data_IF_882868775002
#
_entry.id   IF_882868775002
#
_cell.length_a   1.000
_cell.length_b   1.000
_cell.length_c   1.000
_cell.angle_alpha   90.00
_cell.angle_beta   90.00
_cell.angle_gamma   90.00
#
_symmetry.space_group_name_H-M   'P 1'
#
loop_
_entity.id
_entity.type
_entity.pdbx_description
1 polymer ?
#
# COMPACT_ATOMS: atom_id res chain seq x y z
N UNK A 1 -17.55 -20.73 12.09
CA UNK A 1 -18.65 -19.59 10.92
C UNK A 1 -17.29 -19.60 10.01
N UNK A 2 -18.10 -19.54 8.84
CA UNK A 2 -17.17 -20.25 7.46
C UNK A 2 -16.31 -18.87 7.44
N UNK A 3 -14.90 -19.28 7.13
CA UNK A 3 -13.41 -18.72 6.83
C UNK A 3 -14.01 -18.26 5.37
N UNK A 4 -14.42 -18.64 4.42
CA UNK A 4 -15.26 -18.44 3.28
C UNK A 4 -15.75 -16.64 3.13
N UNK A 5 -15.29 -15.87 4.06
CA UNK A 5 -15.49 -14.30 3.71
C UNK A 5 -14.26 -13.95 3.60
N UNK A 6 -13.32 -14.58 3.96
CA UNK A 6 -11.78 -13.69 3.69
C UNK A 6 -11.26 -14.63 2.92
N UNK A 7 -11.34 -16.11 2.24
CA UNK A 7 -10.78 -16.75 1.37
C UNK A 7 -10.97 -16.14 0.05
N UNK A 8 -9.04 -15.90 -0.48
CA UNK A 8 -8.72 -15.56 -1.41
C UNK A 8 -8.36 -16.39 -2.58
N UNK A 9 -8.56 -17.96 -2.35
CA UNK A 9 -7.98 -18.93 -3.18
C UNK A 9 -9.19 -18.82 -4.81
N UNK A 10 -7.93 -18.77 -5.89
CA UNK A 10 -8.18 -18.36 -7.25
C UNK A 10 -8.20 -16.99 -7.58
N UNK A 11 -7.70 -16.21 -6.58
CA UNK A 11 -7.76 -14.67 -6.93
C UNK A 11 -5.71 -14.50 -7.31
N UNK A 12 -5.94 -13.56 -8.08
CA UNK A 12 -4.33 -12.90 -8.61
C UNK A 12 -4.50 -11.47 -7.87
N UNK A 13 -3.17 -11.29 -6.95
CA UNK A 13 -2.98 -9.91 -6.35
C UNK A 13 -1.43 -9.37 -7.19
N UNK A 14 -1.59 -8.26 -7.57
CA UNK A 14 -0.87 -7.61 -7.72
C UNK A 14 -0.66 -6.70 -6.83
N UNK A 15 0.77 -6.60 -6.09
CA UNK A 15 1.12 -5.51 -5.09
C UNK A 15 2.20 -4.69 -5.68
N UNK A 16 2.53 -3.45 -6.09
CA UNK A 16 3.21 -2.67 -6.38
C UNK A 16 4.86 -2.65 -4.95
N UNK A 17 5.64 -2.69 -5.40
CA UNK A 17 6.76 -1.74 -4.14
C UNK A 17 6.86 -2.90 -3.35
N UNK A 18 6.17 -4.58 -3.52
CA UNK A 18 6.46 -5.29 -2.33
C UNK A 18 7.67 -6.29 -2.40
N UNK A 19 8.76 -5.71 -3.08
CA UNK A 19 9.96 -6.58 -2.08
C UNK A 19 10.36 -6.51 -1.07
N UNK A 20 10.07 -5.56 -0.10
CA UNK A 20 10.64 -5.43 1.24
C UNK A 20 9.28 -4.65 2.05
N UNK A 21 9.75 -4.32 3.21
CA UNK A 21 8.49 -3.35 3.64
C UNK A 21 6.91 -4.23 4.39
N UNK A 22 6.01 -2.72 3.97
CA UNK A 22 4.74 -3.05 4.32
C UNK A 22 4.32 -3.58 2.99
N UNK A 23 4.94 -3.40 1.65
CA UNK A 23 4.06 -4.07 0.46
C UNK A 23 4.16 -5.39 0.67
N UNK A 24 5.48 -6.21 1.31
CA UNK A 24 5.89 -7.76 1.33
C UNK A 24 4.91 -8.12 2.41
N UNK A 25 4.61 -7.62 3.69
CA UNK A 25 3.98 -8.09 4.21
C UNK A 25 2.48 -7.89 4.66
N UNK A 26 2.14 -7.30 3.38
CA UNK A 26 0.47 -7.07 2.76
C UNK A 26 0.31 -8.10 1.87
N UNK A 27 1.40 -8.34 0.92
CA UNK A 27 1.23 -9.73 -0.28
C UNK A 27 1.33 -10.70 0.59
N UNK A 28 2.63 -10.77 1.55
CA UNK A 28 2.27 -11.72 2.67
C UNK A 28 0.84 -12.48 2.85
N UNK A 29 0.26 -11.72 3.61
CA UNK A 29 -1.23 -11.98 4.20
C UNK A 29 -2.04 -12.46 3.15
N UNK A 30 -2.06 -11.63 2.38
CA UNK A 30 -3.35 -12.06 0.95
C UNK A 30 -2.63 -13.48 0.13
N UNK A 31 -1.67 -13.42 0.31
CA UNK A 31 -1.37 -14.73 -0.59
C UNK A 31 -1.11 -16.08 0.17
N UNK A 32 -0.89 -15.38 2.16
CA UNK A 32 -1.45 -16.95 2.99
C UNK A 32 -3.14 -17.24 3.11
N UNK A 33 -4.02 -16.23 3.02
CA UNK A 33 -5.53 -16.01 2.09
C UNK A 33 -5.89 -17.26 1.33
N UNK A 34 -4.85 -17.48 0.34
CA UNK A 34 -5.06 -18.33 -0.80
C UNK A 34 -5.16 -17.65 -2.44
N UNK A 35 -4.51 -16.76 -2.49
CA UNK A 35 -4.21 -15.33 -3.80
C UNK A 35 -3.24 -16.09 -4.09
N UNK A 36 -2.47 -16.09 -5.42
CA UNK A 36 -1.88 -15.98 -6.24
C UNK A 36 -0.89 -14.56 -6.03
N UNK A 37 -0.02 -14.43 -5.47
CA UNK A 37 0.76 -12.80 -5.69
C UNK A 37 1.74 -12.57 -6.55
N UNK A 38 1.48 -11.17 -6.92
CA UNK A 38 1.98 -10.81 -7.81
C UNK A 38 2.95 -9.92 -7.56
N UNK A 39 4.02 -9.73 -7.66
CA UNK A 39 5.29 -8.26 -6.60
C UNK A 39 5.71 -8.00 -7.96
N UNK A 40 5.83 -6.42 -7.49
CA UNK A 40 6.46 -5.60 -8.55
C UNK A 40 7.51 -5.15 -7.92
N UNK A 41 8.50 -4.57 -8.12
CA UNK A 41 9.73 -3.66 -7.37
C UNK A 41 10.68 -2.82 -9.07
N UNK A 42 11.09 -1.72 -8.93
CA UNK A 42 11.92 -1.07 -10.38
C UNK A 42 13.32 -1.20 -10.02
N UNK A 43 14.37 -1.98 -8.27
CA UNK A 43 15.55 -1.38 -8.25
C UNK A 43 16.15 -2.36 -9.04
N UNK A 44 15.92 -3.68 -8.94
CA UNK A 44 16.83 -4.75 -9.55
C UNK A 44 15.96 -6.05 -9.39
N UNK A 45 16.39 -7.01 -10.24
CA UNK A 45 15.60 -8.00 -10.91
C UNK A 45 16.21 -8.96 -9.73
N UNK A 46 17.57 -9.54 -9.05
CA UNK A 46 17.64 -9.95 -7.53
C UNK A 46 16.78 -9.99 -6.34
N UNK A 47 16.77 -8.51 -6.28
CA UNK A 47 15.69 -8.28 -5.43
C UNK A 47 14.25 -9.05 -5.53
N UNK A 48 14.03 -8.94 -6.35
CA UNK A 48 12.54 -9.53 -6.78
C UNK A 48 12.37 -10.96 -7.04
N UNK A 49 13.53 -11.62 -7.37
CA UNK A 49 13.50 -12.97 -7.21
C UNK A 49 13.70 -13.61 -5.78
N UNK A 50 14.62 -12.78 -5.17
CA UNK A 50 14.74 -13.18 -3.29
C UNK A 50 13.48 -13.12 -2.57
N UNK A 51 12.83 -12.08 -2.59
CA UNK A 51 11.17 -12.14 -2.24
C UNK A 51 10.60 -12.87 -2.78
N UNK A 52 10.30 -13.15 -3.89
CA UNK A 52 9.48 -14.38 -4.95
C UNK A 52 10.04 -15.86 -4.30
N UNK A 53 11.25 -16.44 -4.17
CA UNK A 53 11.72 -17.07 -3.14
C UNK A 53 11.12 -17.17 -1.53
N UNK A 54 11.38 -16.01 -0.68
CA UNK A 54 10.71 -16.07 0.45
C UNK A 54 8.82 -16.74 0.41
N UNK A 55 8.05 -15.67 -0.31
CA UNK A 55 7.21 -16.15 -0.56
C UNK A 55 6.76 -17.73 -0.99
N UNK A 56 7.74 -18.29 -1.69
CA UNK A 56 7.16 -20.02 -1.88
C UNK A 56 8.19 -20.58 -1.20
N UNK A 57 9.19 -20.40 -0.22
CA UNK A 57 9.38 -21.00 0.60
C UNK A 57 7.97 -21.32 1.87
N UNK A 58 7.65 -20.26 2.16
CA UNK A 58 5.99 -20.41 2.44
C UNK A 58 5.17 -21.10 2.24
N UNK A 59 5.20 -21.78 1.10
CA UNK A 59 3.96 -22.04 0.30
C UNK A 59 3.41 -21.31 -0.35
N UNK A 60 3.37 -19.70 -0.43
CA UNK A 60 2.62 -18.85 -0.98
C UNK A 60 3.08 -18.93 -2.82
N UNK A 61 2.33 -19.03 -3.67
CA UNK A 61 2.47 -19.00 -5.15
C UNK A 61 2.56 -17.64 -5.70
N UNK A 62 3.53 -17.04 -6.05
CA UNK A 62 4.46 -15.56 -6.10
C UNK A 62 5.30 -15.72 -7.62
N UNK A 63 5.01 -14.37 -8.10
CA UNK A 63 6.12 -14.30 -8.98
C UNK A 63 6.01 -12.53 -8.95
N UNK A 64 7.17 -12.54 -9.76
CA UNK A 64 7.49 -10.87 -9.91
C UNK A 64 8.00 -10.45 -11.48
N UNK A 65 7.46 -9.26 -11.05
CA UNK A 65 7.66 -8.40 -12.66
C UNK A 65 8.65 -6.76 -11.99
N UNK A 66 9.52 -6.85 -12.84
CA UNK A 66 10.43 -5.50 -12.53
C UNK A 66 9.55 -4.91 -13.70
N UNK A 67 9.22 -3.52 -13.38
CA UNK A 67 8.52 -2.03 -14.02
C UNK A 67 8.71 -1.03 -12.95
N UNK A 68 8.73 -0.09 -14.09
CA UNK A 68 8.54 1.31 -12.98
C UNK A 68 6.95 2.08 -13.03
N UNK A 69 6.22 2.10 -12.09
CA UNK A 69 5.24 2.33 -12.02
C UNK A 69 4.60 4.00 -12.28
N UNK A 70 5.65 4.62 -12.55
CA UNK A 70 5.51 5.66 -13.08
C UNK A 70 5.80 6.13 -14.57
N UNK A 71 6.46 4.90 -15.33
CA UNK A 71 5.99 4.55 -16.80
C UNK A 71 5.69 4.06 -17.31
N UNK A 72 3.68 5.25 -17.78
CA UNK A 72 2.36 4.28 -18.16
C UNK A 72 3.20 2.94 -19.04
N UNK A 73 3.91 3.39 -20.18
CA UNK A 73 3.92 2.06 -21.25
C UNK A 73 4.81 0.79 -20.60
N UNK A 74 5.59 0.96 -19.47
CA UNK A 74 5.71 -0.12 -19.18
C UNK A 74 4.95 -1.18 -18.24
N UNK A 75 4.12 0.47 -17.42
CA UNK A 75 3.03 -0.74 -16.64
C UNK A 75 1.97 -0.87 -17.57
N UNK A 76 1.56 -0.74 -18.91
CA UNK A 76 0.68 -1.01 -19.75
C UNK A 76 0.80 -2.52 -20.16
N UNK A 77 2.52 -2.83 -20.61
CA UNK A 77 3.36 -3.75 -21.09
C UNK A 77 3.35 -4.90 -19.58
N UNK A 78 3.73 -4.42 -18.69
CA UNK A 78 3.85 -5.57 -17.43
C UNK A 78 2.55 -6.43 -16.78
N UNK A 79 1.52 -5.58 -17.11
CA UNK A 79 -0.05 -5.95 -16.99
C UNK A 79 -0.75 -6.57 -17.65
N UNK A 80 -0.33 -6.66 -19.13
CA UNK A 80 -0.71 -7.35 -20.38
C UNK A 80 0.36 -8.87 -20.06
N UNK A 81 1.51 -8.80 -19.85
CA UNK A 81 2.43 -9.75 -19.60
C UNK A 81 1.97 -10.38 -18.20
N UNK A 82 1.55 -9.92 -16.89
CA UNK A 82 1.10 -10.34 -15.64
C UNK A 82 -0.59 -11.14 -16.21
N UNK A 83 -1.28 -10.52 -16.88
CA UNK A 83 -2.54 -11.33 -17.40
C UNK A 83 -2.40 -12.46 -18.12
N UNK A 84 -2.24 -12.27 -19.24
CA UNK A 84 -1.58 -13.68 -19.96
C UNK A 84 -0.62 -14.79 -19.08
N UNK A 85 0.36 -14.42 -18.24
CA UNK A 85 1.17 -15.62 -17.38
C UNK A 85 0.90 -16.08 -16.62
N UNK A 86 -0.05 -15.25 -15.52
CA UNK A 86 -0.32 -15.56 -14.44
C UNK A 86 -2.06 -15.65 -14.45
N UNK A 87 -2.53 -14.98 -14.56
CA UNK A 87 -4.12 -14.84 -15.13
C UNK A 87 -4.47 -13.59 -14.24
N UNK A 88 -5.70 -13.04 -14.96
CA UNK A 88 -6.88 -11.79 -14.70
C UNK A 88 -6.21 -11.08 -13.24
N UNK A 89 -6.04 -10.11 -13.28
CA UNK A 89 -5.55 -9.01 -11.62
C UNK A 89 -7.13 -8.78 -11.20
N UNK A 90 -7.37 -9.71 -10.16
CA UNK A 90 -8.65 -9.27 -9.13
C UNK A 90 -8.46 -8.24 -7.86
N UNK A 91 -7.16 -8.44 -7.56
CA UNK A 91 -6.88 -7.61 -6.40
C UNK A 91 -5.28 -6.48 -6.72
N UNK A 92 -5.62 -5.50 -6.57
CA UNK A 92 -4.61 -4.03 -6.81
C UNK A 92 -3.91 -3.76 -5.60
N UNK A 93 -3.00 -3.91 -5.08
CA UNK A 93 -2.67 -2.96 -4.00
C UNK A 93 -1.48 -2.24 -4.48
N UNK A 94 -1.71 -0.94 -4.38
CA UNK A 94 -1.03 0.44 -4.86
C UNK A 94 0.13 0.45 -3.46
N UNK A 95 0.96 0.21 -3.45
CA UNK A 95 1.96 0.36 -2.48
C UNK A 95 3.45 0.82 -2.38
N UNK A 96 4.43 1.01 -4.07
CA UNK A 96 5.10 1.79 -4.43
C UNK A 96 5.12 3.45 -3.81
N UNK A 97 5.85 3.65 -3.22
CA UNK A 97 6.09 5.25 -2.86
C UNK A 97 7.38 5.35 -2.08
N UNK A 98 7.65 6.42 -2.58
CA UNK A 98 9.46 7.16 -1.60
C UNK A 98 8.30 8.54 -0.40
N UNK A 99 9.29 8.73 0.13
CA UNK A 99 9.66 9.96 0.84
C UNK A 99 10.51 10.60 1.32
N UNK A 100 10.96 11.51 0.97
CA UNK A 100 11.68 12.81 0.98
C UNK A 100 11.66 13.66 2.12
N UNK A 101 12.56 13.92 2.90
CA UNK A 101 11.96 14.66 4.12
C UNK A 101 13.14 16.17 4.20
N UNK A 102 12.59 17.18 3.60
CA UNK A 102 13.38 18.39 3.30
C UNK A 102 12.40 19.36 3.70
N UNK A 103 12.89 19.81 5.03
CA UNK A 103 11.67 21.41 4.92
C UNK A 103 11.66 22.19 3.43
N UNK A 104 9.96 22.33 3.40
CA UNK A 104 9.55 23.25 2.69
C UNK A 104 10.31 24.20 1.36
N UNK A 105 10.61 25.00 2.73
CA UNK A 105 11.45 26.61 2.18
C UNK A 105 12.89 25.91 1.24
N UNK A 106 13.12 24.80 1.97
CA UNK A 106 14.49 24.27 0.89
C UNK A 106 14.06 23.26 0.13
N UNK A 107 12.92 22.60 0.00
CA UNK A 107 12.67 21.51 -0.95
C UNK A 107 12.60 21.83 -2.63
N UNK A 108 13.75 21.07 -3.46
CA UNK A 108 13.73 21.52 -4.66
C UNK A 108 12.53 21.09 -5.18
N UNK A 109 11.87 21.80 -6.22
CA UNK A 109 10.52 21.96 -7.08
C UNK A 109 10.95 20.35 -7.65
N UNK A 110 11.72 19.67 -8.36
CA UNK A 110 11.82 18.40 -8.78
C UNK A 110 11.97 17.37 -7.66
N UNK A 111 12.20 17.33 -6.42
CA UNK A 111 11.85 16.31 -5.40
C UNK A 111 10.80 16.36 -5.21
N UNK A 112 9.63 17.66 -4.85
CA UNK A 112 8.23 17.69 -5.11
C UNK A 112 7.65 16.75 -5.75
N UNK A 113 7.82 17.36 -7.18
CA UNK A 113 7.27 16.73 -8.39
C UNK A 113 7.56 14.91 -8.36
N UNK A 114 9.08 14.55 -8.19
CA UNK A 114 9.15 13.38 -8.03
C UNK A 114 8.54 12.49 -6.96
N UNK A 115 7.86 12.99 -5.81
CA UNK A 115 7.29 12.20 -5.06
C UNK A 115 5.75 12.36 -5.01
N UNK A 116 5.21 13.23 -5.60
CA UNK A 116 3.94 13.62 -6.55
C UNK A 116 3.70 12.48 -7.40
N UNK A 117 4.60 12.42 -8.08
CA UNK A 117 4.79 11.00 -9.37
C UNK A 117 4.64 10.18 -8.76
N UNK A 118 5.46 9.46 -8.06
CA UNK A 118 5.71 7.86 -7.20
C UNK A 118 5.05 7.82 -6.31
N UNK A 119 4.16 8.64 -5.51
CA UNK A 119 3.06 8.54 -4.56
C UNK A 119 1.61 8.67 -5.06
N UNK A 120 0.89 9.90 -5.54
CA UNK A 120 -0.32 9.91 -6.42
C UNK A 120 -0.06 9.48 -7.61
N UNK A 121 0.56 10.07 -8.92
CA UNK A 121 0.46 9.68 -10.40
C UNK A 121 0.55 8.16 -10.41
N UNK A 122 1.37 7.39 -9.69
CA UNK A 122 1.73 6.23 -9.91
C UNK A 122 0.49 5.06 -9.86
N UNK A 123 0.06 5.23 -8.67
CA UNK A 123 -1.17 4.47 -8.49
C UNK A 123 -2.66 4.62 -9.13
N UNK A 124 -2.35 5.88 -9.79
CA UNK A 124 -3.68 6.10 -10.57
C UNK A 124 -3.19 5.29 -12.12
N UNK A 125 -1.68 5.62 -12.34
CA UNK A 125 -1.34 4.48 -13.92
C UNK A 125 -1.92 3.73 -13.68
N UNK A 126 -0.99 2.64 -12.37
CA UNK A 126 -1.53 1.30 -12.45
C UNK A 126 -2.81 0.90 -12.23
N UNK A 127 -3.38 1.78 -11.60
CA UNK A 127 -5.16 1.41 -11.57
C UNK A 127 -6.11 1.62 -12.66
N UNK A 128 -5.09 2.52 -13.39
CA UNK A 128 -5.87 2.85 -15.17
C UNK A 128 -5.92 1.79 -15.67
N UNK A 129 -4.53 1.04 -15.83
CA UNK A 129 -4.45 -0.29 -17.15
C UNK A 129 -4.82 -1.21 -16.45
N UNK A 130 -5.26 -1.20 -14.79
CA UNK A 130 -5.97 -2.53 -14.29
C UNK A 130 -7.13 -3.18 -14.15
N UNK A 131 -7.84 -1.63 -14.18
CA UNK A 131 -9.18 -1.42 -13.89
C UNK A 131 -10.39 -1.70 -15.45
N UNK A 132 -9.85 -1.77 -16.75
CA UNK A 132 -10.42 -1.93 -17.91
C UNK A 132 -10.49 -3.28 -18.17
N UNK A 133 -9.83 -4.71 -17.47
CA UNK A 133 -10.36 -5.81 -17.37
C UNK A 133 -11.17 -6.32 -16.22
N UNK A 134 -11.25 -5.29 -14.68
CA UNK A 134 -12.14 -5.28 -14.22
C UNK A 134 -13.80 -4.80 -14.09
N UNK A 135 -13.73 -3.87 -14.94
CA UNK A 135 -15.16 -3.38 -15.90
C UNK A 135 -15.35 -4.63 -16.27
N UNK A 136 -14.92 -5.19 -17.39
CA UNK A 136 -15.08 -5.93 -18.38
C UNK A 136 -15.90 -7.09 -17.28
N UNK A 137 -15.35 -7.67 -16.32
CA UNK A 137 -15.83 -8.63 -15.51
C UNK A 137 -16.53 -8.04 -14.11
N UNK A 138 -16.88 -6.66 -14.17
CA UNK A 138 -17.68 -6.15 -13.12
C UNK A 138 -17.51 -7.00 -11.88
N UNK A 139 -16.09 -7.11 -11.50
CA UNK A 139 -15.65 -7.07 -10.73
C UNK A 139 -13.69 -6.95 -10.09
N UNK A 140 -13.79 -6.39 -8.91
CA UNK A 140 -12.07 -6.61 -8.70
C UNK A 140 -12.42 -5.56 -7.49
N UNK A 141 -10.94 -5.23 -6.46
CA UNK A 141 -10.29 -5.00 -5.38
C UNK A 141 -9.36 -4.02 -5.71
N UNK A 142 -9.70 -2.65 -5.38
CA UNK A 142 -8.32 -1.81 -5.99
C UNK A 142 -7.78 -1.27 -4.09
N UNK A 143 -6.56 -1.49 -3.88
CA UNK A 143 -6.72 -0.93 -2.56
C UNK A 143 -5.16 -0.24 -2.70
N UNK A 144 -5.10 1.61 -1.90
CA UNK A 144 -4.08 2.18 -2.14
C UNK A 144 -3.75 2.72 -0.71
N UNK A 145 -2.52 2.35 -0.85
CA UNK A 145 -1.30 2.57 0.56
C UNK A 145 -1.68 4.09 0.57
N UNK A 146 -2.30 4.92 1.31
CA UNK A 146 -2.60 6.46 2.01
C UNK A 146 -1.30 5.88 3.11
N UNK A 147 -1.71 7.07 3.95
CA UNK A 147 -1.18 7.26 5.67
C UNK A 147 -1.51 8.17 6.24
N UNK A 148 -1.50 7.85 7.74
CA UNK A 148 -2.07 8.91 8.55
C UNK A 148 -1.71 10.37 7.99
N UNK A 149 -0.62 10.65 7.30
CA UNK A 149 -0.28 12.15 6.24
C UNK A 149 -1.56 12.64 5.57
N UNK A 150 -2.18 11.55 5.39
CA UNK A 150 -3.54 11.93 4.21
C UNK A 150 -4.34 12.63 5.26
N UNK A 151 -4.24 13.00 7.01
CA UNK A 151 -4.96 13.93 7.37
C UNK A 151 -3.93 14.71 8.47
N UNK A 152 -3.06 14.41 8.59
CA UNK A 152 -2.05 15.24 9.13
C UNK A 152 -1.05 16.02 8.50
N UNK A 153 -0.74 16.72 8.90
CA UNK A 153 1.32 17.55 8.55
C UNK A 153 2.04 16.92 9.41
N UNK A 154 3.13 16.98 9.04
CA UNK A 154 4.14 16.68 9.88
C UNK A 154 5.49 17.81 9.51
N UNK A 155 6.48 18.41 10.04
CA UNK A 155 7.44 19.22 9.55
C UNK A 155 8.31 17.89 8.76
N UNK A 156 8.85 18.67 7.73
CA UNK A 156 9.90 18.08 6.39
C UNK A 156 9.03 17.19 5.56
N UNK A 157 7.81 16.91 5.77
CA UNK A 157 7.49 15.36 4.73
C UNK A 157 5.89 16.70 3.56
N UNK A 158 6.15 17.70 3.31
CA UNK A 158 5.15 18.15 3.05
C UNK A 158 4.98 17.75 1.58
N UNK A 159 5.95 17.36 0.93
CA UNK A 159 5.11 16.83 -1.12
C UNK A 159 4.97 15.21 -0.14
N UNK A 160 5.13 14.38 0.67
CA UNK A 160 4.29 13.49 0.70
C UNK A 160 2.99 13.48 1.46
N UNK A 161 2.99 14.21 1.88
CA UNK A 161 1.41 14.96 3.08
C UNK A 161 0.53 14.89 1.66
N UNK A 162 1.12 15.96 1.21
CA UNK A 162 0.31 16.16 -0.04
C UNK A 162 0.27 14.96 -1.23
N UNK A 163 0.92 14.36 -1.65
CA UNK A 163 0.37 13.09 -2.48
C UNK A 163 -0.27 12.56 -1.72
N UNK A 164 -0.32 11.70 -0.24
CA UNK A 164 -1.07 10.85 0.47
C UNK A 164 -2.53 11.55 0.73
N UNK A 165 -2.61 12.83 1.04
CA UNK A 165 -3.92 13.53 0.80
C UNK A 165 -4.68 13.67 -0.53
N UNK A 166 -3.85 13.69 -1.58
CA UNK A 166 -4.03 13.86 -3.41
C UNK A 166 -4.32 12.31 -3.34
N UNK A 167 -3.83 11.36 -2.92
CA UNK A 167 -4.33 9.67 -3.13
C UNK A 167 -5.44 9.20 -2.33
N UNK A 168 -5.89 9.86 -1.22
CA UNK A 168 -6.93 9.62 -0.35
C UNK A 168 -7.93 10.24 -1.34
N UNK A 169 -7.97 11.44 -2.00
CA UNK A 169 -9.29 11.35 -2.71
C UNK A 169 -9.01 11.05 -4.41
N UNK A 170 -8.26 10.84 -4.35
CA UNK A 170 -8.18 10.25 -5.46
C UNK A 170 -8.98 8.65 -5.45
N UNK A 171 -8.67 8.35 -4.27
CA UNK A 171 -9.83 6.42 -4.09
C UNK A 171 -10.96 6.91 -3.88
N UNK A 172 -11.96 8.04 -3.43
CA UNK A 172 -12.85 8.50 -3.69
C UNK A 172 -13.73 8.08 -4.55
N UNK A 173 -12.50 9.42 -5.66
CA UNK A 173 -13.25 9.29 -7.04
C UNK A 173 -13.28 8.60 -7.80
N UNK A 174 -11.91 7.53 -7.46
CA UNK A 174 -11.83 6.16 -8.14
C UNK A 174 -13.09 5.25 -8.00
N UNK A 175 -13.55 5.37 -6.35
CA UNK A 175 -14.66 4.63 -5.79
C UNK A 175 -15.74 5.27 -6.65
N UNK A 176 -16.16 6.57 -6.44
CA UNK A 176 -17.75 6.77 -7.53
C UNK A 176 -17.82 6.70 -8.61
N UNK A 177 -16.30 6.56 -9.79
CA UNK A 177 -16.69 6.07 -11.04
C UNK A 177 -16.67 4.43 -11.22
N UNK A 178 -16.17 3.87 -10.42
CA UNK A 178 -16.06 2.35 -10.76
C UNK A 178 -16.91 1.49 -10.42
N UNK A 179 -17.54 2.21 -9.13
CA UNK A 179 -18.66 1.06 -8.20
C UNK A 179 -20.13 0.78 -8.99
N UNK A 180 -19.87 1.18 -9.95
CA UNK A 180 -21.21 0.94 -10.65
C UNK A 180 -21.06 -0.44 -11.27
N UNK A 181 -19.81 -0.80 -11.46
CA UNK A 181 -18.98 -1.98 -12.03
C UNK A 181 -18.51 -3.43 -11.22
N UNK A 182 -19.70 -2.86 -9.53
CA UNK A 182 -19.19 -3.47 -8.40
C UNK A 182 -17.34 -3.78 -8.15
N UNK A 183 -16.31 -2.75 -8.34
CA UNK A 183 -15.36 -2.76 -7.92
C UNK A 183 -15.44 -1.67 -6.73
N UNK A 184 -14.56 -2.48 -5.79
CA UNK A 184 -14.37 -1.60 -4.62
C UNK A 184 -13.21 -0.57 -4.73
N UNK A 185 -13.15 0.21 -4.21
CA UNK A 185 -11.64 1.39 -4.32
C UNK A 185 -11.73 2.13 -2.78
N UNK A 186 -10.63 1.39 -1.98
CA UNK A 186 -10.47 1.46 -0.85
C UNK A 186 -9.13 2.26 -0.52
N UNK A 187 -8.77 2.77 0.61
CA UNK A 187 -7.29 2.64 1.22
C UNK A 187 -7.12 2.35 2.23
N UNK A 188 -5.89 1.41 2.67
CA UNK A 188 -5.42 1.87 3.92
C UNK A 188 -4.15 2.52 4.34
N UNK A 189 -4.56 3.56 5.61
CA UNK A 189 -3.58 4.44 6.09
C UNK A 189 -2.58 4.10 7.14
N UNK A 190 -1.32 3.64 6.43
CA UNK A 190 -0.44 3.47 7.98
C UNK A 190 -0.14 4.51 8.78
N UNK A 191 -0.13 3.95 10.37
CA UNK A 191 1.22 4.89 11.21
C UNK A 191 2.23 4.51 11.16
N UNK A 192 3.00 4.51 11.96
CA UNK A 192 4.34 4.51 12.39
C UNK A 192 4.73 2.78 12.53
N UNK A 193 5.49 2.20 11.27
CA UNK A 193 5.44 0.77 11.16
C UNK A 193 7.32 0.56 11.56
N UNK A 194 7.46 -0.46 12.52
CA UNK A 194 9.18 -0.60 12.32
C UNK A 194 9.02 -1.97 11.51
N UNK A 195 9.83 -1.14 10.40
CA UNK A 195 10.61 -1.34 9.61
C UNK A 195 12.17 -1.59 8.94
N UNK A 196 13.44 -2.28 7.88
CA UNK A 196 14.47 -1.94 8.33
C UNK A 196 14.87 -0.40 7.93
N UNK A 197 13.84 0.63 6.87
CA UNK A 197 13.62 1.84 7.21
C UNK A 197 13.74 2.86 7.55
N UNK A 198 13.08 2.28 8.96
CA UNK A 198 12.82 2.88 10.50
C UNK A 198 13.92 2.31 11.32
N UNK A 199 14.58 1.05 10.78
CA UNK A 199 15.53 0.96 12.04
C UNK A 199 16.06 1.48 12.95
N UNK A 200 17.26 2.84 11.78
CA UNK A 200 18.30 3.67 12.43
C UNK A 200 17.83 4.42 13.79
N UNK A 201 15.76 4.83 13.46
CA UNK A 201 15.62 5.85 14.39
C UNK A 201 14.70 5.52 15.63
N UNK A 202 14.99 3.96 15.55
CA UNK A 202 13.99 2.79 16.44
C UNK A 202 15.30 2.43 17.69
N UNK A 203 15.71 3.42 18.05
CA UNK A 203 17.07 3.09 19.17
C UNK A 203 16.20 4.26 20.19
N UNK A 204 16.76 3.45 21.48
CA UNK A 204 16.36 4.01 23.03
C UNK A 204 17.42 5.40 23.06
N UNK A 205 16.51 6.47 23.61
CA UNK A 205 16.99 7.82 23.93
C UNK A 205 16.92 8.66 22.69
N UNK A 206 16.14 7.77 21.18
CA UNK A 206 16.22 8.74 19.91
C UNK A 206 15.17 9.31 19.93
N UNK A 207 15.16 10.78 20.06
CA UNK A 207 13.85 11.90 20.43
C UNK A 207 12.78 11.56 19.24
N UNK A 208 13.15 11.14 18.34
CA UNK A 208 11.67 10.70 16.99
C UNK A 208 11.36 9.40 17.43
N UNK A 209 11.83 8.52 18.13
CA UNK A 209 11.57 6.77 18.48
C UNK A 209 10.81 7.52 20.01
N UNK A 210 11.08 8.50 21.24
CA UNK A 210 10.06 8.55 22.05
C UNK A 210 8.57 9.88 21.40
N UNK A 211 8.91 10.70 20.89
CA UNK A 211 8.06 11.54 20.47
C UNK A 211 6.73 10.44 19.35
N UNK A 212 7.27 9.32 18.69
CA UNK A 212 6.27 8.46 18.01
C UNK A 212 5.19 7.21 19.28
N UNK A 213 6.46 7.23 19.96
CA UNK A 213 6.26 6.08 20.90
C UNK A 213 4.74 6.60 22.09
N UNK A 214 5.23 8.12 22.44
CA UNK A 214 4.34 9.13 23.20
C UNK A 214 3.43 9.37 22.34
N UNK A 215 3.22 9.73 21.19
CA UNK A 215 2.36 10.06 20.30
C UNK A 215 1.57 8.85 20.19
N UNK A 216 1.70 7.58 19.99
CA UNK A 216 0.51 6.74 19.40
C UNK A 216 0.15 6.22 20.63
N UNK A 217 -1.15 6.08 21.08
CA UNK A 217 -1.55 5.77 21.99
C UNK A 217 -1.21 4.27 22.45
N UNK A 218 -1.21 3.30 21.47
CA UNK A 218 -0.96 2.02 21.16
C UNK A 218 1.08 1.71 21.95
N UNK A 219 1.27 2.75 22.16
CA UNK A 219 2.78 3.14 22.94
C UNK A 219 3.79 2.65 22.43
N UNK A 220 3.45 1.94 21.10
CA UNK A 220 4.91 1.06 20.04
C UNK A 220 4.66 1.38 18.92
N UNK A 221 5.72 1.23 17.96
CA UNK A 221 5.69 0.70 16.35
C UNK A 221 4.82 -0.55 15.93
N UNK A 222 4.12 -0.42 14.65
CA UNK A 222 3.61 -1.14 15.03
C UNK A 222 4.29 -2.49 13.95
N UNK A 223 3.96 -3.51 14.31
CA UNK A 223 4.59 -4.59 13.87
C UNK A 223 4.05 -4.62 11.99
N UNK A 224 4.81 -4.40 11.04
CA UNK A 224 4.34 -4.96 9.29
C UNK A 224 3.38 -5.57 8.98
N UNK A 225 3.61 -6.93 9.91
CA UNK A 225 2.94 -8.04 9.78
C UNK A 225 0.90 -7.60 10.11
N UNK A 226 0.45 -6.65 11.01
CA UNK A 226 -0.42 -6.18 11.81
C UNK A 226 -0.97 -5.53 10.55
N UNK A 227 -0.41 -4.59 9.23
CA UNK A 227 -1.52 -5.03 8.16
C UNK A 227 -1.69 -5.88 7.32
N UNK A 228 -1.71 -6.98 7.63
CA UNK A 228 -1.81 -8.61 6.69
C UNK A 228 -3.72 -8.65 6.86
N UNK A 229 -4.20 -8.42 8.33
CA UNK A 229 -5.78 -8.69 8.68
C UNK A 229 -6.36 -7.16 7.61
N UNK A 230 -5.80 -5.93 7.52
CA UNK A 230 -6.20 -5.12 6.71
C UNK A 230 -6.25 -5.21 5.27
N UNK A 231 -5.59 -5.92 4.86
CA UNK A 231 -5.28 -6.08 3.44
C UNK A 231 -5.83 -7.34 2.75
N UNK A 232 -6.28 -8.11 3.75
CA UNK A 232 -7.13 -9.76 3.32
C UNK A 232 -8.22 -9.23 3.41
N UNK A 233 -8.88 -8.25 4.06
CA UNK A 233 -10.29 -7.93 5.08
C UNK A 233 -10.10 -7.17 3.06
N UNK A 234 -9.61 -6.05 2.96
CA UNK A 234 -10.39 -5.22 1.87
C UNK A 234 -9.90 -5.97 0.00
N UNK A 235 -9.57 -7.04 0.42
CA UNK A 235 -8.97 -8.02 -0.28
C UNK A 235 -10.64 -8.65 -0.91
N UNK A 236 -11.48 -9.44 0.19
CA UNK A 236 -11.88 -10.26 0.69
C UNK A 236 -13.76 -9.79 0.12
N UNK A 237 -13.89 -11.13 -0.11
CA UNK A 237 -15.76 -10.88 0.09
C UNK A 237 -16.18 -10.08 1.03
N UNK A 238 -16.01 -10.03 2.49
CA UNK A 238 -15.87 -9.25 3.57
C UNK A 238 -16.13 -7.92 3.33
N UNK A 239 -15.27 -7.36 2.51
CA UNK A 239 -15.57 -5.72 2.52
C UNK A 239 -16.36 -5.02 1.33
N UNK A 240 -17.03 -6.35 0.21
CA UNK A 240 -17.98 -6.27 -0.84
C UNK A 240 -19.08 -5.00 -0.47
N UNK A 241 -19.41 -4.30 0.37
CA UNK A 241 -20.03 -3.14 0.98
C UNK A 241 -19.48 -1.81 1.10
N UNK A 242 -17.92 -1.86 1.20
CA UNK A 242 -16.99 -1.40 1.88
C UNK A 242 -15.99 -0.66 0.53
N UNK A 243 -16.49 0.80 0.38
CA UNK A 243 -15.96 1.33 -0.81
C UNK A 243 -15.63 3.06 -0.59
N UNK A 244 -14.24 3.37 -0.81
CA UNK A 244 -14.63 4.74 -0.81
C UNK A 244 -13.29 5.28 0.57
N UNK A 245 -13.53 4.32 1.67
CA UNK A 245 -12.72 4.39 2.79
C UNK A 245 -11.58 4.28 3.06
N UNK A 246 -11.12 4.96 3.92
CA UNK A 246 -9.43 4.87 4.40
C UNK A 246 -9.43 3.80 5.57
N UNK A 247 -9.43 2.59 5.39
CA UNK A 247 -8.93 1.92 6.75
C UNK A 247 -7.48 2.39 7.44
N UNK A 248 -7.54 3.22 8.59
CA UNK A 248 -6.67 3.85 9.13
C UNK A 248 -6.00 2.67 10.55
N UNK A 249 -4.63 1.90 10.40
CA UNK A 249 -4.06 1.15 10.90
C UNK A 249 -2.59 2.00 11.55
N UNK A 250 -2.77 2.38 12.68
CA UNK A 250 -1.96 3.00 13.48
C UNK A 250 -1.86 3.29 14.69
N UNK A 251 -2.26 2.20 15.35
CA UNK A 251 -2.05 2.70 16.63
C UNK A 251 -3.01 3.53 17.44
N UNK A 252 -3.71 4.28 16.64
CA UNK A 252 -4.47 5.14 17.36
C UNK A 252 -4.21 6.73 17.18
N UNK A 253 -3.35 7.02 16.86
CA UNK A 253 -2.67 8.39 16.51
C UNK A 253 -3.42 9.14 16.06
N UNK A 254 -4.71 8.69 15.11
CA UNK A 254 -5.64 9.48 14.42
C UNK A 254 -6.71 9.78 15.73
N UNK A 255 -6.80 9.37 16.99
CA UNK A 255 -7.79 9.00 17.38
C UNK A 255 -7.67 10.31 18.56
N UNK A 256 -6.27 10.50 18.55
CA UNK A 256 -6.00 11.46 20.01
C UNK A 256 -5.18 12.74 19.53
N UNK A 257 -5.14 13.57 20.09
CA UNK A 257 -4.72 15.11 20.33
C UNK A 257 -3.19 14.88 20.97
N UNK A 258 -2.90 13.87 21.88
CA UNK A 258 -1.77 13.66 21.99
C UNK A 258 -2.08 13.47 23.62
N UNK A 259 -1.10 13.08 24.79
CA UNK A 259 -1.47 13.39 25.94
C UNK A 259 0.29 14.42 26.40
N UNK A 260 -0.40 14.64 27.61
CA UNK A 260 0.83 15.39 28.00
C UNK A 260 2.53 14.66 28.56
N UNK A 261 3.23 15.35 28.57
CA UNK A 261 4.36 14.59 28.76
C UNK A 261 4.96 14.28 29.80
N UNK A 262 4.15 14.52 30.66
CA UNK A 262 4.23 13.95 32.17
C UNK A 262 3.31 12.59 32.29
N UNK A 263 2.30 12.24 31.65
CA UNK A 263 1.75 11.47 31.85
C UNK A 263 2.26 10.01 31.10
#
# INVERSE_FOLDING_TARGET
MSTSLFDLTGKVALVTGATHGLGMAMAKGIGQAGATVVINGNSSQEKIDKAVAAFKAEGIQAFGYRFDVTNEEEVQKAIARIENEVGTIDILVNNAGIIKRTPLVDMEVADFEQVIKVDLVSPFIVSKAVVKGMIQRKAGKIINICSMMSELGRNTVGAYAAAKGGLKMLTQNMCVEWAPHKIQVNGIGPGYFATEQTKPIRVDGHPFNEFIVNRTPAGVWGDPNELQGAAVFLSAKASNFVNGQILYVDGGILATIGKPSNE
#
